data_IF_887984743104
#
_entry.id   IF_887984743104
#
_cell.length_a   1.000
_cell.length_b   1.000
_cell.length_c   1.000
_cell.angle_alpha   90.00
_cell.angle_beta   90.00
_cell.angle_gamma   90.00
#
_symmetry.space_group_name_H-M   'P 1'
#
loop_
_entity.id
_entity.type
_entity.pdbx_description
1 polymer ?
#
# COMPACT_ATOMS: atom_id res chain seq x y z
N UNK A 1 0.57 -12.06 -17.18
CA UNK A 1 1.54 -11.74 -16.26
C UNK A 1 2.73 -11.60 -17.05
N UNK A 2 2.80 -12.52 -17.85
CA UNK A 2 4.31 -12.28 -18.72
C UNK A 2 4.62 -10.87 -19.23
N UNK A 3 3.77 -10.48 -19.68
CA UNK A 3 3.88 -8.89 -19.82
C UNK A 3 4.54 -7.38 -19.46
N UNK A 4 4.47 -7.84 -17.40
CA UNK A 4 5.23 -7.00 -16.96
C UNK A 4 6.86 -7.63 -16.80
N UNK A 5 6.52 -8.81 -16.32
CA UNK A 5 7.82 -9.61 -15.87
C UNK A 5 9.07 -9.12 -16.81
N UNK A 6 8.71 -9.39 -18.14
CA UNK A 6 10.05 -8.59 -19.44
C UNK A 6 10.03 -7.17 -19.69
N UNK A 7 9.54 -6.34 -18.70
CA UNK A 7 9.52 -5.06 -18.34
C UNK A 7 11.39 -4.45 -17.61
N UNK A 8 12.09 -4.10 -18.08
CA UNK A 8 13.24 -3.31 -17.74
C UNK A 8 13.23 -2.74 -16.26
N UNK A 9 13.86 -2.62 -15.03
CA UNK A 9 13.28 -2.57 -13.86
C UNK A 9 11.83 -2.65 -13.18
N UNK A 10 11.43 -4.00 -13.65
CA UNK A 10 10.78 -3.95 -12.81
C UNK A 10 10.44 -5.14 -11.92
N UNK A 11 9.74 -4.85 -10.58
CA UNK A 11 9.98 -5.44 -9.40
C UNK A 11 8.79 -6.06 -8.76
N UNK A 12 7.90 -5.94 -9.22
CA UNK A 12 6.81 -6.94 -8.73
C UNK A 12 5.51 -6.05 -8.76
N UNK A 13 4.13 -7.38 -8.17
CA UNK A 13 2.94 -6.86 -8.71
C UNK A 13 1.95 -7.32 -7.15
N UNK A 14 1.07 -6.30 -7.13
CA UNK A 14 0.27 -6.66 -6.55
C UNK A 14 -1.30 -6.55 -6.63
N UNK A 15 -2.25 -7.08 -6.29
CA UNK A 15 -3.74 -6.94 -6.31
C UNK A 15 -3.99 -7.41 -4.99
N UNK A 16 -5.13 -6.08 -4.48
CA UNK A 16 -5.69 -5.98 -3.25
C UNK A 16 -7.35 -5.67 -3.94
N UNK A 17 -8.30 -6.13 -3.28
CA UNK A 17 -9.89 -6.55 -3.55
C UNK A 17 -10.61 -5.95 -2.39
N UNK A 18 -11.58 -5.27 -2.46
CA UNK A 18 -12.80 -4.73 -1.37
C UNK A 18 -13.95 -5.62 -2.41
N UNK A 19 -14.37 -6.43 -1.50
CA UNK A 19 -15.40 -7.37 -2.44
C UNK A 19 -16.51 -7.05 -1.90
N UNK A 20 -16.58 -5.84 -0.99
CA UNK A 20 -18.22 -5.50 -0.29
C UNK A 20 -18.33 -4.27 -1.43
N UNK A 21 -17.78 -3.36 -1.70
CA UNK A 21 -17.77 -2.08 -2.74
C UNK A 21 -17.20 -2.73 -3.92
N UNK A 22 -16.25 -3.66 -4.31
CA UNK A 22 -15.79 -3.42 -5.49
C UNK A 22 -14.66 -3.20 -6.28
N UNK A 23 -14.46 -2.35 -5.02
CA UNK A 23 -12.87 -1.73 -5.36
C UNK A 23 -12.16 -2.14 -5.48
N UNK A 24 -10.36 -2.24 -6.90
CA UNK A 24 -9.75 -3.05 -6.78
C UNK A 24 -8.51 -2.16 -6.71
N UNK A 25 -7.33 -2.69 -6.03
CA UNK A 25 -6.20 -2.07 -6.27
C UNK A 25 -4.91 -3.03 -6.56
N UNK A 26 -4.44 -2.62 -8.06
CA UNK A 26 -3.24 -3.07 -8.73
C UNK A 26 -2.22 -2.31 -8.37
N UNK A 27 -0.72 -2.95 -7.75
CA UNK A 27 0.02 -1.94 -7.39
C UNK A 27 0.99 -2.58 -7.82
N UNK A 28 1.99 -2.16 -9.00
CA UNK A 28 3.02 -2.55 -9.79
C UNK A 28 4.39 -1.59 -9.15
N UNK A 29 5.36 -2.33 -8.74
CA UNK A 29 6.62 -1.88 -8.25
C UNK A 29 7.68 -1.90 -9.44
N UNK A 30 8.30 -0.93 -9.21
CA UNK A 30 9.82 -0.39 -10.13
C UNK A 30 10.94 -0.19 -9.37
N UNK A 31 12.07 -0.17 -10.04
CA UNK A 31 13.71 -0.25 -9.62
C UNK A 31 13.91 1.39 -9.32
N UNK A 32 12.91 2.26 -10.35
CA UNK A 32 13.18 3.94 -10.24
C UNK A 32 12.05 4.59 -11.21
N UNK A 33 11.78 5.93 -11.10
CA UNK A 33 10.89 6.95 -11.58
C UNK A 33 11.02 6.64 -13.09
N UNK A 34 12.42 6.35 -13.64
CA UNK A 34 12.76 6.14 -15.02
C UNK A 34 12.30 5.00 -15.64
N UNK A 35 12.20 3.20 -14.74
CA UNK A 35 11.91 2.59 -15.10
C UNK A 35 9.93 2.41 -15.21
N UNK A 36 9.52 3.05 -13.94
CA UNK A 36 8.25 3.24 -13.82
C UNK A 36 7.49 3.98 -15.01
N UNK A 37 8.47 4.84 -15.57
CA UNK A 37 7.83 6.02 -16.78
C UNK A 37 7.76 5.70 -18.21
N UNK A 38 8.77 4.49 -18.36
CA UNK A 38 9.06 4.29 -19.60
C UNK A 38 7.99 2.53 -19.75
N UNK A 39 7.21 2.46 -18.56
CA UNK A 39 6.71 1.30 -18.37
C UNK A 39 4.90 1.69 -18.89
N UNK A 40 4.83 2.86 -18.39
CA UNK A 40 3.46 3.23 -18.25
C UNK A 40 2.79 3.58 -19.77
N UNK A 41 3.44 3.57 -21.11
CA UNK A 41 2.96 3.60 -22.59
C UNK A 41 2.39 1.63 -22.65
N UNK A 42 3.41 0.81 -22.09
CA UNK A 42 3.10 -0.50 -22.82
C UNK A 42 2.31 -1.03 -21.82
N UNK A 43 2.08 -0.73 -20.88
CA UNK A 43 1.18 -1.18 -19.22
C UNK A 43 -0.29 -0.68 -20.07
N UNK A 44 -0.30 0.62 -20.23
CA UNK A 44 -1.87 0.59 -20.10
C UNK A 44 -2.95 0.10 -21.59
N UNK A 45 -2.66 -0.67 -22.17
CA UNK A 45 -3.53 -1.74 -22.94
C UNK A 45 -4.05 -2.94 -22.03
N UNK A 46 -2.71 -3.36 -20.72
CA UNK A 46 -2.90 -4.75 -20.36
C UNK A 46 -3.82 -3.92 -19.07
N UNK A 47 -3.66 -2.44 -18.51
CA UNK A 47 -4.46 -2.13 -17.35
C UNK A 47 -6.21 -1.74 -17.62
N UNK A 48 -5.94 -1.45 -18.54
CA UNK A 48 -7.54 -0.76 -19.81
C UNK A 48 -8.35 -2.18 -19.54
N UNK A 49 -7.88 -3.36 -20.13
CA UNK A 49 -8.43 -4.58 -20.38
C UNK A 49 -9.05 -4.63 -18.94
N UNK A 50 -8.22 -4.91 -17.70
CA UNK A 50 -8.07 -4.95 -16.33
C UNK A 50 -9.27 -4.60 -15.78
N UNK A 51 -9.80 -3.22 -16.55
CA UNK A 51 -10.39 -2.32 -15.87
C UNK A 51 -11.35 -2.60 -16.18
N UNK A 52 -11.55 -2.80 -17.45
CA UNK A 52 -12.61 -3.24 -18.64
C UNK A 52 -13.75 -4.45 -18.04
N UNK A 53 -12.71 -5.79 -17.79
CA UNK A 53 -13.08 -7.02 -16.93
C UNK A 53 -13.62 -6.61 -15.47
N UNK A 54 -13.41 -5.78 -14.49
CA UNK A 54 -13.85 -5.06 -13.48
C UNK A 54 -15.18 -4.42 -13.79
N UNK A 55 -15.48 -3.83 -14.73
CA UNK A 55 -16.74 -3.70 -15.32
C UNK A 55 -16.06 -1.56 -14.89
N UNK A 56 -15.29 -1.05 -14.60
CA UNK A 56 -15.10 0.37 -14.51
C UNK A 56 -13.56 0.82 -14.97
N UNK A 57 -13.20 1.76 -14.94
CA UNK A 57 -12.27 2.22 -15.69
C UNK A 57 -11.02 2.33 -14.20
N UNK A 58 -9.62 2.57 -14.41
CA UNK A 58 -8.59 2.67 -13.45
C UNK A 58 -8.27 4.08 -13.70
N UNK A 59 -8.00 4.32 -12.26
CA UNK A 59 -7.27 5.87 -12.14
C UNK A 59 -5.60 5.38 -11.83
N UNK A 60 -4.93 6.00 -12.67
CA UNK A 60 -3.62 6.17 -12.02
C UNK A 60 -2.60 7.20 -11.30
N UNK A 61 -2.21 6.65 -10.17
CA UNK A 61 -1.31 7.33 -8.94
C UNK A 61 0.39 6.49 -9.11
N UNK A 62 0.96 7.66 -9.07
CA UNK A 62 2.58 6.98 -8.64
C UNK A 62 2.71 7.49 -7.58
N UNK A 63 3.55 6.47 -6.89
CA UNK A 63 4.03 6.14 -5.50
C UNK A 63 5.96 6.19 -4.91
N UNK A 64 6.21 7.10 -4.37
CA UNK A 64 7.54 6.74 -3.55
C UNK A 64 7.37 5.80 -2.65
N UNK A 65 7.85 4.60 -2.52
CA UNK A 65 8.35 3.23 -1.37
C UNK A 65 9.15 4.18 -0.21
N UNK A 66 8.54 5.11 0.87
CA UNK A 66 9.13 5.34 1.92
C UNK A 66 9.20 4.36 3.29
N UNK A 67 8.55 3.63 3.43
CA UNK A 67 8.87 1.98 4.21
C UNK A 67 7.92 1.29 3.40
N UNK A 68 8.72 0.23 4.01
CA UNK A 68 8.21 -1.29 3.64
C UNK A 68 8.97 -2.48 4.95
N UNK A 69 8.09 -2.66 5.46
CA UNK A 69 8.44 -3.92 6.79
C UNK A 69 7.81 -4.89 6.40
N UNK A 70 8.74 -6.29 6.75
CA UNK A 70 8.09 -7.54 6.60
C UNK A 70 7.92 -8.32 7.74
N UNK A 71 7.78 -8.50 8.51
CA UNK A 71 7.74 -9.99 9.74
C UNK A 71 7.46 -11.21 9.10
N UNK A 72 6.71 -11.33 8.19
CA UNK A 72 5.81 -12.42 7.70
C UNK A 72 5.69 -12.25 6.03
N UNK A 73 5.83 -13.50 5.59
CA UNK A 73 4.92 -13.53 4.19
C UNK A 73 3.51 -13.32 4.46
N UNK A 74 2.89 -12.80 3.43
CA UNK A 74 1.80 -12.15 2.88
C UNK A 74 1.37 -13.57 2.09
N UNK A 75 0.38 -14.55 2.61
CA UNK A 75 -0.15 -16.23 1.66
C UNK A 75 -1.30 -15.68 1.31
N UNK A 76 -2.09 -16.72 0.78
CA UNK A 76 -3.22 -16.74 0.27
C UNK A 76 -4.64 -16.86 1.29
N UNK A 77 -5.00 -15.32 1.45
CA UNK A 77 -6.37 -15.27 2.41
C UNK A 77 -5.79 -13.92 3.67
N UNK A 78 -4.50 -13.63 3.42
CA UNK A 78 -3.97 -12.27 3.96
C UNK A 78 -5.16 -11.32 3.50
N UNK A 79 -4.89 -10.30 4.82
CA UNK A 79 -5.75 -8.66 3.95
C UNK A 79 -5.12 -7.61 4.78
N UNK A 80 -5.78 -6.70 3.68
CA UNK A 80 -4.80 -5.55 3.91
C UNK A 80 -5.70 -4.13 4.59
N UNK A 81 -5.53 -3.54 5.57
CA UNK A 81 -5.95 -2.11 5.71
C UNK A 81 -5.28 -0.74 5.41
N UNK A 82 -5.67 -0.56 4.60
CA UNK A 82 -4.66 0.75 3.89
C UNK A 82 -5.70 2.69 4.43
N UNK A 83 -5.10 2.81 4.63
CA UNK A 83 -5.42 4.75 5.06
C UNK A 83 -4.46 5.69 3.91
N UNK A 84 -5.43 6.44 3.44
CA UNK A 84 -5.08 7.02 2.77
C UNK A 84 -5.07 8.69 3.59
N UNK A 85 -3.92 9.93 3.57
CA UNK A 85 -3.37 10.46 4.00
C UNK A 85 -3.07 11.58 3.36
N UNK A 86 -3.35 13.40 3.74
CA UNK A 86 -2.85 14.21 3.09
C UNK A 86 -1.40 14.93 4.79
N UNK A 87 -0.79 15.70 4.43
CA UNK A 87 -0.50 16.51 5.15
C UNK A 87 0.77 17.61 4.28
N UNK A 88 1.13 18.71 4.88
CA UNK A 88 1.95 19.51 4.49
C UNK A 88 3.08 19.10 4.03
N UNK A 89 3.59 19.42 2.51
CA UNK A 89 4.16 18.64 1.94
C UNK A 89 6.19 18.72 2.54
N UNK A 90 6.11 20.34 3.14
CA UNK A 90 7.50 20.43 3.96
C UNK A 90 7.11 19.39 5.21
N UNK A 91 5.97 18.82 6.00
CA UNK A 91 6.10 17.70 6.97
C UNK A 91 6.36 16.46 6.76
N UNK A 92 6.43 16.05 5.49
CA UNK A 92 6.39 14.87 4.95
C UNK A 92 7.15 13.79 5.27
N UNK A 93 8.78 14.34 5.27
CA UNK A 93 10.07 13.50 5.43
C UNK A 93 9.81 13.45 7.57
N UNK A 94 9.62 14.08 8.26
CA UNK A 94 9.07 14.19 9.30
C UNK A 94 7.76 12.85 9.81
N UNK A 95 6.88 12.92 9.37
CA UNK A 95 5.73 11.93 9.00
C UNK A 95 6.56 10.77 8.80
N UNK A 96 6.89 10.58 7.65
CA UNK A 96 8.02 9.44 7.38
C UNK A 96 8.45 8.28 8.52
N UNK A 97 10.16 9.94 8.77
CA UNK A 97 10.25 9.25 10.11
C UNK A 97 9.47 8.99 10.86
N UNK A 98 8.59 9.51 11.70
CA UNK A 98 7.45 9.18 12.70
C UNK A 98 7.09 7.95 12.67
N UNK A 99 6.24 7.41 11.37
CA UNK A 99 5.78 6.25 11.14
C UNK A 99 6.71 5.12 11.07
N UNK A 100 8.17 5.38 10.76
CA UNK A 100 9.12 4.56 11.01
C UNK A 100 9.46 4.27 12.39
N UNK A 101 9.85 5.26 13.17
CA UNK A 101 10.21 5.19 14.75
C UNK A 101 9.06 4.66 15.90
N UNK A 102 8.08 4.94 15.25
CA UNK A 102 6.80 5.09 16.57
C UNK A 102 5.46 4.26 16.10
N UNK A 103 5.20 4.40 14.91
CA UNK A 103 3.97 3.86 13.80
C UNK A 103 4.45 1.91 13.93
N UNK A 104 5.18 1.87 13.31
CA UNK A 104 5.64 0.39 12.72
C UNK A 104 5.96 -0.40 13.66
N UNK A 105 6.98 0.34 15.06
CA UNK A 105 7.33 -0.95 16.13
C UNK A 105 5.50 -1.24 17.15
N UNK A 106 4.77 -0.44 16.79
CA UNK A 106 3.61 -0.71 17.57
C UNK A 106 2.16 -1.37 16.83
N UNK A 107 2.42 -1.17 15.34
CA UNK A 107 1.90 -2.37 14.36
C UNK A 107 2.31 -3.95 14.49
N UNK A 108 3.58 -4.14 14.40
CA UNK A 108 4.20 -4.99 14.03
C UNK A 108 3.59 -6.27 15.93
N UNK A 109 3.20 -5.55 16.74
CA UNK A 109 2.31 -6.14 17.66
C UNK A 109 1.56 -6.65 17.66
N UNK A 110 0.58 -6.01 16.57
CA UNK A 110 -0.70 -6.98 16.62
C UNK A 110 -0.65 -8.50 16.41
N UNK A 111 -1.68 -9.21 16.76
CA UNK A 111 -1.76 -10.25 16.23
C UNK A 111 -2.02 -10.52 14.92
N UNK A 112 -1.07 -11.73 14.65
CA UNK A 112 -1.56 -11.88 13.06
C UNK A 112 -0.74 -10.85 11.52
N UNK A 113 0.26 -9.86 12.67
CA UNK A 113 0.72 -8.88 11.68
C UNK A 113 1.58 -9.63 10.70
N UNK A 114 1.56 -8.93 9.50
CA UNK A 114 2.44 -9.76 8.11
C UNK A 114 3.86 -8.57 7.66
N UNK A 115 3.08 -7.88 7.65
CA UNK A 115 4.19 -6.18 7.23
C UNK A 115 3.45 -5.17 6.89
N UNK A 116 4.31 -4.27 7.14
CA UNK A 116 3.29 -2.61 6.82
C UNK A 116 4.20 -1.62 5.83
N UNK A 117 3.60 -1.17 5.40
CA UNK A 117 4.39 0.25 4.16
C UNK A 117 3.84 1.86 4.39
N UNK A 118 4.34 2.45 4.30
CA UNK A 118 4.23 3.70 3.89
C UNK A 118 4.35 3.85 2.47
N UNK A 119 3.41 4.76 1.41
CA UNK A 119 3.59 4.89 0.72
C UNK A 119 3.45 6.52 0.33
N UNK A 120 3.84 7.34 0.03
CA UNK A 120 4.17 8.89 -0.51
C UNK A 120 4.10 9.28 -1.82
N UNK A 121 3.45 10.78 -1.85
CA UNK A 121 3.81 11.76 -3.16
C UNK A 121 4.43 13.01 -2.00
N UNK A 122 5.17 13.26 -2.18
CA UNK A 122 5.95 14.42 -1.41
C UNK A 122 5.00 15.70 -2.29
N UNK A 123 5.25 15.50 -3.45
CA UNK A 123 4.69 16.91 -4.13
C UNK A 123 3.43 17.38 -3.74
N UNK A 124 2.43 16.48 -3.97
CA UNK A 124 0.92 16.79 -3.35
C UNK A 124 0.98 16.38 -2.08
N UNK A 125 1.42 16.36 -0.76
CA UNK A 125 1.56 15.82 0.42
C UNK A 125 0.56 14.96 0.97
N UNK A 126 0.75 13.55 -0.06
CA UNK A 126 -0.56 12.74 0.07
C UNK A 126 0.53 11.50 0.72
N UNK A 127 -0.19 10.38 0.83
CA UNK A 127 0.73 9.13 1.98
C UNK A 127 -0.60 8.12 2.24
N UNK A 128 -0.25 6.59 1.99
CA UNK A 128 -0.91 6.08 2.11
C UNK A 128 -0.25 4.93 2.70
N UNK A 129 -0.54 4.42 3.94
CA UNK A 129 -0.43 3.47 5.11
C UNK A 129 -1.03 2.42 4.87
N UNK A 130 -0.27 0.72 4.42
CA UNK A 130 -0.98 -0.11 4.56
C UNK A 130 -0.30 -0.93 5.69
N UNK A 131 -1.39 -1.68 6.32
CA UNK A 131 -0.97 -2.95 7.29
C UNK A 131 -1.71 -4.32 6.71
N UNK A 132 -0.69 -5.48 6.55
CA UNK A 132 -1.20 -6.66 6.31
C UNK A 132 -1.59 -7.33 7.44
N UNK A 133 -2.01 -8.39 6.95
CA UNK A 133 -2.62 -9.47 8.33
C UNK A 133 -2.55 -10.42 7.41
N UNK A 134 -2.50 -12.06 8.17
CA UNK A 134 -2.52 -13.29 8.02
C UNK A 134 -4.06 -13.32 7.42
N UNK A 135 -5.33 -13.06 8.02
CA UNK A 135 -6.51 -13.10 7.52
C UNK A 135 -6.83 -12.27 8.26
N UNK A 136 -8.68 -12.41 7.67
CA UNK A 136 -9.59 -11.23 8.20
C UNK A 136 -10.31 -11.45 9.56
N UNK A 137 -10.01 -12.59 10.21
CA UNK A 137 -10.10 -12.80 11.84
C UNK A 137 -9.15 -12.50 12.30
N UNK A 138 -7.58 -12.29 12.23
CA UNK A 138 -6.32 -11.47 13.06
C UNK A 138 -7.18 -10.10 12.81
N UNK A 139 -7.34 -9.77 11.50
CA UNK A 139 -7.32 -7.85 11.45
C UNK A 139 -8.47 -7.81 12.28
N UNK A 140 -9.38 -8.57 11.74
CA UNK A 140 -10.77 -7.87 12.91
C UNK A 140 -10.90 -8.64 14.27
N UNK A 141 -9.89 -9.06 14.73
CA UNK A 141 -9.51 -9.27 16.09
C UNK A 141 -8.68 -7.83 16.98
N UNK A 142 -7.73 -7.04 16.04
CA UNK A 142 -7.21 -5.77 16.06
C UNK A 142 -8.09 -4.69 16.08
N UNK A 143 -9.53 -4.88 15.32
CA UNK A 143 -9.74 -3.36 15.10
C UNK A 143 -10.16 -2.45 15.90
N UNK A 144 -10.04 -2.24 16.95
CA UNK A 144 -10.03 -1.73 18.34
C UNK A 144 -8.69 -1.02 18.11
N UNK A 145 -7.96 -1.79 18.69
CA UNK A 145 -6.49 -0.99 18.74
C UNK A 145 -5.67 -0.32 17.75
N UNK A 146 -6.07 -1.26 16.34
CA UNK A 146 -5.55 -0.47 14.96
C UNK A 146 -5.86 0.80 14.55
N UNK A 147 -7.45 0.83 14.94
CA UNK A 147 -7.70 1.83 14.97
C UNK A 147 -7.56 3.28 15.52
N UNK A 148 -7.77 3.24 17.77
CA UNK A 148 -7.07 3.57 18.41
C UNK A 148 -5.45 4.00 17.81
N UNK A 149 -4.54 3.51 17.18
CA UNK A 149 -3.10 3.74 16.98
C UNK A 149 -3.29 4.40 15.61
N UNK A 150 -3.93 4.07 14.74
CA UNK A 150 -4.21 5.08 13.01
C UNK A 150 -4.62 6.42 14.04
N UNK A 151 -5.55 6.55 14.65
CA UNK A 151 -5.92 7.95 14.84
C UNK A 151 -5.22 8.86 15.89
N UNK A 152 -4.80 7.88 16.72
CA UNK A 152 -3.52 8.82 17.54
C UNK A 152 -2.28 9.05 16.66
N UNK A 153 -2.05 8.14 15.78
CA UNK A 153 -0.52 8.39 14.72
C UNK A 153 -1.03 9.56 13.99
N UNK A 154 -2.23 9.89 12.79
CA UNK A 154 -2.82 11.05 12.27
C UNK A 154 -2.53 12.17 12.87
N UNK A 155 -3.31 12.38 14.28
CA UNK A 155 -2.70 13.32 15.53
C UNK A 155 -1.71 14.14 15.36
N UNK A 156 -0.89 12.79 15.56
CA UNK A 156 0.63 13.59 16.20
C UNK A 156 1.42 13.78 14.86
N UNK A 157 1.01 12.84 13.76
CA UNK A 157 2.08 13.41 12.61
C UNK A 157 1.11 14.79 11.90
N UNK A 158 -0.12 15.71 12.65
CA UNK A 158 -0.52 16.53 11.75
C UNK A 158 -1.05 16.52 10.14
N UNK A 159 -0.88 15.04 10.30
CA UNK A 159 -2.34 14.54 9.08
C UNK A 159 -3.60 14.82 9.02
N UNK A 160 -3.65 14.63 7.95
CA UNK A 160 -5.87 14.45 8.06
C UNK A 160 -6.32 12.93 7.03
N UNK A 161 -6.95 12.55 7.59
CA UNK A 161 -7.43 11.15 6.92
C UNK A 161 -7.98 11.34 6.14
N UNK A 162 -8.02 11.21 4.92
CA UNK A 162 -8.76 11.17 3.51
C UNK A 162 -9.69 10.07 2.90
N UNK A 163 -9.50 8.90 3.28
CA UNK A 163 -9.70 7.80 3.08
C UNK A 163 -9.19 6.59 3.51
N UNK A 164 -10.12 5.41 4.02
CA UNK A 164 -9.71 4.24 4.44
C UNK A 164 -10.43 2.85 3.36
N UNK A 165 -9.41 1.76 3.38
CA UNK A 165 -10.51 0.52 2.83
C UNK A 165 -9.80 -0.62 3.63
N UNK A 166 -10.39 -1.89 3.26
CA UNK A 166 -10.01 -3.15 4.10
C UNK A 166 -10.30 -3.95 2.70
N UNK A 167 -9.03 -4.95 2.37
CA UNK A 167 -8.88 -5.74 1.38
C UNK A 167 -8.67 -6.96 1.36
N UNK A 168 -9.15 -7.59 0.64
CA UNK A 168 -8.09 -8.84 0.71
C UNK A 168 -6.95 -8.95 -0.43
N UNK A 169 -6.25 -9.69 0.09
CA UNK A 169 -4.72 -9.88 -0.91
C UNK A 169 -4.73 -11.05 -1.80
N UNK A 170 -5.30 -10.48 -2.99
CA UNK A 170 -5.42 -11.65 -3.45
C UNK A 170 -3.91 -11.87 -4.79
N UNK A 171 -3.00 -10.82 -4.68
CA UNK A 171 -1.84 -11.45 -5.30
C UNK A 171 -0.56 -10.56 -4.77
N UNK A 172 0.33 -11.44 -4.20
CA UNK A 172 1.67 -10.64 -3.88
C UNK A 172 2.92 -11.61 -4.21
N UNK A 173 3.01 -10.63 -5.38
CA UNK A 173 4.43 -11.03 -6.19
C UNK A 173 5.58 -9.88 -6.02
N UNK A 174 5.86 -9.32 -5.09
CA UNK A 174 6.70 -7.90 -4.66
C UNK A 174 7.73 -8.50 -4.20
N UNK A 175 8.82 -8.07 -4.75
CA UNK A 175 10.33 -8.51 -4.72
C UNK A 175 10.64 -7.24 -4.11
N UNK A 176 10.05 -6.24 -3.51
CA UNK A 176 10.90 -4.93 -3.17
C UNK A 176 11.58 -5.27 -1.70
N UNK A 177 13.11 -4.98 -1.91
CA UNK A 177 13.46 -5.02 -0.60
C UNK A 177 13.18 -3.93 0.47
N UNK A 178 13.41 -4.61 1.74
CA UNK A 178 12.74 -3.98 2.88
C UNK A 178 13.32 -2.68 2.97
N UNK A 179 12.74 -1.80 3.58
CA UNK A 179 13.11 -0.59 3.77
C UNK A 179 12.55 0.21 4.44
N UNK A 180 12.72 -0.50 6.20
CA UNK A 180 12.26 0.05 7.38
C UNK A 180 13.64 0.72 8.08
#
# INVERSE_FOLDING_TARGET
>A
MPALQDMDGYVGLSLMVDRQTGRCIATSAWESDEAQRASAERIRPVRDQAAGVFGGSATVEAWEIAVLHRQHSSDNGACVRATWVTLPADEMEAGVEYFRTSVLPQVEHLDGFCSASLLVDPASGRGVSSVSFRNRDAMDRNRAQATALKVESIRKAGASQVDEGEFDLVLAHLRVPEMA
#
